data_IF_192831070764
#
_entry.id   IF_192831070764
#
_cell.length_a   1.000
_cell.length_b   1.000
_cell.length_c   1.000
_cell.angle_alpha   90.00
_cell.angle_beta   90.00
_cell.angle_gamma   90.00
#
_symmetry.space_group_name_H-M   'P 1'
#
loop_
_entity.id
_entity.type
_entity.pdbx_description
1 polymer ?
#
# COMPACT_ATOMS: atom_id res chain seq x y z
N UNK A 1 4.31 -22.97 -16.08
CA UNK A 1 4.34 -24.47 -15.50
C UNK A 1 5.59 -24.86 -14.70
N UNK A 2 5.66 -24.43 -13.75
CA UNK A 2 5.67 -24.77 -12.28
C UNK A 2 7.15 -24.65 -12.08
N UNK A 3 8.07 -23.66 -12.64
CA UNK A 3 9.39 -23.30 -13.06
C UNK A 3 10.10 -23.00 -11.49
N UNK A 4 10.27 -24.13 -10.77
CA UNK A 4 11.65 -23.89 -9.92
C UNK A 4 12.73 -22.68 -9.84
N UNK A 5 12.47 -21.34 -9.62
CA UNK A 5 14.07 -20.37 -8.98
C UNK A 5 14.28 -20.67 -7.89
N UNK A 6 13.82 -21.26 -7.09
CA UNK A 6 14.64 -20.92 -5.48
C UNK A 6 14.24 -22.65 -5.29
N UNK A 7 15.31 -23.47 -4.96
CA UNK A 7 15.34 -24.38 -4.22
C UNK A 7 15.33 -24.67 -2.77
N UNK A 8 15.70 -23.46 -2.08
CA UNK A 8 15.45 -23.44 -0.40
C UNK A 8 13.93 -22.81 -0.51
N UNK A 9 12.91 -22.23 -1.45
CA UNK A 9 11.84 -21.43 -1.68
C UNK A 9 11.06 -21.60 -2.84
N UNK A 10 10.61 -23.47 -2.93
CA UNK A 10 10.12 -23.37 -4.09
C UNK A 10 8.54 -23.04 -4.21
N UNK A 11 8.17 -22.41 -3.66
CA UNK A 11 6.80 -21.34 -3.80
C UNK A 11 7.21 -19.90 -4.07
N UNK A 12 8.26 -19.44 -4.55
CA UNK A 12 8.60 -18.45 -4.93
C UNK A 12 8.54 -18.06 -6.59
N UNK A 13 7.85 -17.38 -7.32
CA UNK A 13 7.94 -17.12 -8.34
C UNK A 13 8.19 -16.08 -9.44
N UNK A 14 8.61 -15.82 -10.40
CA UNK A 14 9.49 -14.38 -11.09
C UNK A 14 7.98 -13.49 -11.14
N UNK A 15 8.54 -12.34 -10.76
CA UNK A 15 7.38 -11.25 -10.92
C UNK A 15 7.77 -10.08 -11.92
N UNK A 16 7.35 -10.03 -13.39
CA UNK A 16 7.65 -9.08 -14.18
C UNK A 16 7.22 -7.83 -13.32
N UNK A 17 8.72 -7.14 -13.87
CA UNK A 17 7.64 -5.42 -13.12
C UNK A 17 7.63 -4.50 -14.17
N UNK A 18 8.37 -4.72 -15.32
CA UNK A 18 8.76 -3.47 -16.94
C UNK A 18 9.30 -2.89 -16.09
N UNK A 19 10.25 -2.67 -15.49
CA UNK A 19 11.67 -1.58 -15.14
C UNK A 19 12.41 -2.30 -16.02
N UNK A 20 13.40 -1.02 -16.70
CA UNK A 20 14.67 -1.33 -17.48
C UNK A 20 15.74 -1.96 -17.05
N UNK A 21 15.67 -2.08 -15.41
CA UNK A 21 17.01 -1.94 -14.21
C UNK A 21 16.82 -3.50 -14.21
N UNK A 22 15.82 -3.91 -13.52
CA UNK A 22 15.18 -4.62 -12.84
C UNK A 22 13.73 -5.35 -13.15
N UNK A 23 13.55 -6.32 -14.31
CA UNK A 23 13.05 -6.42 -15.45
C UNK A 23 12.05 -7.89 -14.19
N UNK A 24 12.30 -8.90 -13.46
CA UNK A 24 11.97 -9.44 -12.68
C UNK A 24 12.43 -9.03 -11.38
N UNK A 25 11.81 -9.44 -10.37
CA UNK A 25 11.37 -9.65 -8.79
C UNK A 25 11.16 -10.96 -8.47
N UNK A 26 11.44 -11.62 -7.33
CA UNK A 26 11.49 -12.32 -6.80
C UNK A 26 10.69 -12.63 -5.21
N UNK A 27 9.89 -12.95 -5.05
CA UNK A 27 9.22 -12.70 -3.44
C UNK A 27 7.63 -12.93 -3.57
N UNK A 28 7.19 -12.87 -2.78
CA UNK A 28 5.64 -12.19 -2.48
C UNK A 28 5.43 -10.72 -3.22
N UNK A 29 4.09 -10.34 -3.78
CA UNK A 29 3.30 -9.94 -4.28
C UNK A 29 2.46 -9.12 -2.80
N UNK A 30 2.85 -7.86 -2.68
CA UNK A 30 2.04 -7.51 -1.24
C UNK A 30 1.81 -6.50 -2.13
N UNK A 31 0.07 -6.17 -1.69
CA UNK A 31 -0.62 -5.06 -1.27
C UNK A 31 -0.97 -4.18 -0.32
N UNK A 32 -0.61 -3.17 -0.26
CA UNK A 32 -0.75 -2.46 1.15
C UNK A 32 -1.31 -0.77 0.95
N UNK A 33 -2.62 -0.75 1.68
CA UNK A 33 -3.33 0.31 2.40
C UNK A 33 -2.47 1.26 3.19
N UNK A 34 -2.37 2.49 3.91
CA UNK A 34 -1.78 3.61 5.06
C UNK A 34 -3.27 3.99 4.76
N UNK A 35 -3.83 4.37 6.51
CA UNK A 35 -5.15 5.48 6.77
C UNK A 35 -4.15 5.76 8.09
N UNK A 36 -4.65 7.06 8.23
CA UNK A 36 -4.37 7.70 9.13
C UNK A 36 -2.72 7.18 9.67
N UNK A 37 -1.67 6.94 8.93
CA UNK A 37 -0.59 6.29 8.78
C UNK A 37 -0.24 5.11 9.29
N UNK A 38 -1.04 4.27 9.39
CA UNK A 38 -0.99 2.92 9.83
C UNK A 38 -1.21 1.89 8.67
N UNK A 39 -0.13 1.21 8.04
CA UNK A 39 -0.09 -0.05 7.29
C UNK A 39 -1.29 -0.89 7.18
N UNK A 40 -1.71 -1.57 6.51
CA UNK A 40 -2.53 -2.85 6.16
C UNK A 40 -2.22 -3.76 5.43
N UNK A 41 -2.29 -4.65 5.15
CA UNK A 41 -1.77 -5.91 4.20
C UNK A 41 -3.18 -6.18 3.44
N UNK A 42 -3.79 -6.15 2.37
CA UNK A 42 -4.75 -5.53 1.57
C UNK A 42 -5.10 -7.50 0.92
N UNK A 43 -3.75 -7.21 0.62
CA UNK A 43 -3.63 -8.57 -0.16
C UNK A 43 -1.88 -8.92 -0.19
N UNK A 44 -1.93 -10.41 -0.18
CA UNK A 44 -0.45 -10.79 -0.34
C UNK A 44 -0.66 -12.11 -1.06
N UNK A 45 0.76 -12.72 -1.99
CA UNK A 45 0.43 -13.59 -2.46
C UNK A 45 1.93 -14.01 -3.51
N UNK A 46 2.54 -14.92 -3.78
CA UNK A 46 3.48 -15.41 -3.90
C UNK A 46 2.94 -15.21 -5.52
N UNK A 47 2.02 -15.89 -6.02
CA UNK A 47 1.66 -16.32 -7.74
C UNK A 47 1.37 -13.95 -7.45
N UNK A 48 1.54 -14.51 -9.29
CA UNK A 48 1.14 -12.78 -9.91
C UNK A 48 -0.18 -13.03 -9.50
N UNK A 49 -0.54 -11.45 -9.66
CA UNK A 49 -2.11 -11.02 -9.89
C UNK A 49 -2.03 -9.72 -10.16
N UNK A 50 -3.41 -9.09 -10.72
CA UNK A 50 -3.61 -7.78 -10.97
C UNK A 50 -3.86 -7.30 -10.01
N UNK A 51 -3.24 -6.03 -9.59
CA UNK A 51 -3.07 -5.18 -8.45
C UNK A 51 -4.37 -4.43 -8.98
N UNK A 52 -4.98 -4.21 -9.47
CA UNK A 52 -6.25 -3.17 -10.36
C UNK A 52 -7.51 -3.95 -9.74
N UNK A 53 -7.64 -5.11 -9.25
CA UNK A 53 -8.59 -5.50 -8.41
C UNK A 53 -8.80 -5.65 -7.16
N UNK A 54 -7.95 -5.09 -6.61
CA UNK A 54 -7.63 -5.30 -5.16
C UNK A 54 -8.48 -3.99 -4.86
N UNK A 55 -8.39 -3.02 -5.40
CA UNK A 55 -9.01 -1.72 -4.93
C UNK A 55 -9.98 -1.75 -4.42
N UNK A 56 -11.39 -2.05 -5.12
CA UNK A 56 -12.92 -2.91 -4.65
C UNK A 56 -12.25 -3.23 -3.42
N UNK A 57 -11.90 -4.46 -3.35
CA UNK A 57 -11.81 -5.16 -1.77
C UNK A 57 -11.07 -4.80 -0.84
N UNK A 58 -9.85 -3.39 -1.01
CA UNK A 58 -9.83 -2.47 0.01
C UNK A 58 -10.49 -1.80 0.62
N UNK A 59 -11.06 -0.92 -0.33
CA UNK A 59 -12.68 0.16 -0.35
C UNK A 59 -13.34 -0.47 0.79
N UNK A 60 -14.02 -1.76 0.38
CA UNK A 60 -14.84 -2.09 1.10
C UNK A 60 -14.34 -2.86 2.54
N UNK A 61 -13.30 -3.33 2.88
CA UNK A 61 -12.84 -3.69 4.09
C UNK A 61 -12.60 -2.17 4.57
N UNK A 62 -12.53 -1.09 3.77
CA UNK A 62 -11.91 -0.22 4.53
C UNK A 62 -13.23 0.83 5.20
N UNK A 63 -14.33 0.26 4.56
CA UNK A 63 -15.77 1.01 4.96
C UNK A 63 -16.43 -0.35 6.36
N UNK A 64 -15.95 -1.79 6.38
CA UNK A 64 -16.21 -2.36 7.23
C UNK A 64 -15.65 -1.97 8.53
N UNK A 65 -14.35 -1.83 8.31
CA UNK A 65 -13.43 -1.18 9.52
C UNK A 65 -13.57 -0.01 10.32
N UNK A 66 -14.42 1.37 9.40
CA UNK A 66 -14.53 2.29 9.74
C UNK A 66 -15.47 2.76 9.61
N UNK A 67 -16.91 2.14 9.35
CA UNK A 67 -18.10 2.32 9.28
C UNK A 67 -18.41 3.23 8.02
N UNK A 68 -17.71 3.71 7.44
CA UNK A 68 -18.04 4.51 6.00
C UNK A 68 -17.04 4.23 4.98
N UNK A 69 -17.36 4.38 3.73
CA UNK A 69 -16.16 4.71 2.73
C UNK A 69 -15.41 5.91 2.72
N UNK A 70 -14.05 5.65 2.19
CA UNK A 70 -13.43 6.85 2.02
C UNK A 70 -13.94 7.94 1.30
N UNK A 71 -13.88 9.07 1.90
CA UNK A 71 -13.84 10.64 1.02
C UNK A 71 -12.71 10.27 -0.57
N UNK A 72 -11.93 10.14 -0.14
CA UNK A 72 -10.89 9.51 -1.52
C UNK A 72 -10.29 8.86 -1.38
N UNK A 73 -9.30 7.94 -2.27
CA UNK A 73 -8.57 7.06 -2.63
C UNK A 73 -7.45 7.51 -3.35
N UNK A 74 -6.11 7.58 -2.61
CA UNK A 74 -5.06 7.89 -3.33
C UNK A 74 -3.81 6.64 -4.01
N UNK A 75 -4.15 6.03 -5.05
CA UNK A 75 -4.03 5.06 -5.41
C UNK A 75 -2.88 5.37 -6.99
N UNK A 76 -2.18 4.55 -7.42
CA UNK A 76 -0.65 4.47 -8.92
C UNK A 76 -1.89 4.10 -9.97
N UNK A 77 -1.62 4.86 -10.72
CA UNK A 77 -2.58 4.60 -12.37
C UNK A 77 -2.90 3.15 -12.76
N UNK A 78 -2.55 1.92 -12.12
CA UNK A 78 -2.88 1.00 -11.91
C UNK A 78 -4.50 0.73 -12.17
N UNK A 79 -4.56 1.12 -10.67
CA UNK A 79 -5.86 0.93 -10.11
C UNK A 79 -7.09 1.64 -10.96
N UNK A 80 -6.48 3.05 -11.73
CA UNK A 80 -7.66 4.04 -12.59
C UNK A 80 -8.18 2.91 -13.96
N UNK A 81 -8.53 1.81 -13.43
CA UNK A 81 -9.54 1.34 -14.80
C UNK A 81 -10.66 1.78 -14.83
N UNK A 82 -11.49 1.37 -16.01
CA UNK A 82 -12.75 1.74 -15.82
C UNK A 82 -13.57 1.16 -14.68
N UNK A 83 -13.81 0.31 -14.52
CA UNK A 83 -14.37 -0.85 -13.36
C UNK A 83 -14.28 0.04 -11.90
N UNK A 84 -12.81 0.58 -11.63
CA UNK A 84 -12.84 1.02 -10.24
C UNK A 84 -13.16 2.28 -10.24
N UNK A 85 -13.55 3.15 -11.22
CA UNK A 85 -13.49 4.42 -11.53
C UNK A 85 -15.09 4.59 -11.50
N UNK A 86 -16.14 3.64 -11.98
CA UNK A 86 -17.50 3.41 -11.88
C UNK A 86 -17.67 2.88 -10.93
N UNK A 87 -16.85 2.53 -10.08
CA UNK A 87 -17.19 2.03 -8.92
C UNK A 87 -17.19 3.06 -7.48
N UNK A 88 -15.80 3.51 -7.85
CA UNK A 88 -15.86 4.96 -6.78
C UNK A 88 -16.75 5.95 -6.92
N UNK A 89 -17.17 6.59 -8.43
CA UNK A 89 -17.95 7.04 -8.65
C UNK A 89 -19.35 7.33 -8.04
N UNK A 90 -20.17 5.75 -8.52
CA UNK A 90 -21.16 4.97 -7.34
C UNK A 90 -21.51 5.81 -6.31
N UNK A 91 -19.97 5.45 -5.51
CA UNK A 91 -20.27 5.81 -3.75
C UNK A 91 -19.57 6.92 -3.68
N UNK A 92 -19.32 8.16 -4.71
CA UNK A 92 -18.78 9.29 -4.48
C UNK A 92 -17.44 9.73 -3.71
N UNK A 93 -16.51 8.42 -4.08
CA UNK A 93 -14.89 8.23 -3.09
C UNK A 93 -14.72 9.31 -4.72
N UNK A 94 -13.78 10.66 -4.45
CA UNK A 94 -13.18 10.43 -5.32
C UNK A 94 -10.97 9.72 -5.29
N UNK A 95 -11.31 9.00 -6.39
CA UNK A 95 -10.30 7.78 -6.72
C UNK A 95 -9.31 8.97 -7.49
N UNK A 96 -7.50 9.67 -7.26
CA UNK A 96 -6.99 9.92 -7.12
C UNK A 96 -6.19 9.49 -8.84
N UNK A 97 -5.52 10.54 -9.28
CA UNK A 97 -4.65 10.19 -10.40
C UNK A 97 -5.11 10.87 -12.17
N UNK A 98 -4.75 11.13 -12.92
CA UNK A 98 -5.11 11.43 -14.13
C UNK A 98 -6.37 11.18 -15.17
N UNK A 99 -7.05 11.68 -15.85
CA UNK A 99 -8.29 11.07 -16.23
C UNK A 99 -7.96 10.03 -17.72
N UNK A 100 -8.50 9.44 -17.66
CA UNK A 100 -8.32 8.21 -18.28
C UNK A 100 -8.93 8.81 -19.81
N UNK A 101 -7.84 8.17 -21.15
CA UNK A 101 -7.78 8.82 -22.33
C UNK A 101 -7.52 10.18 -22.88
N UNK A 102 -7.65 10.59 -23.36
CA UNK A 102 -7.43 12.19 -24.35
C UNK A 102 -8.12 13.50 -23.47
N UNK A 103 -7.06 14.17 -22.64
CA UNK A 103 -7.59 14.99 -21.73
C UNK A 103 -8.76 15.92 -22.59
N UNK A 104 -9.67 16.47 -21.89
CA UNK A 104 -10.81 17.33 -22.99
C UNK A 104 -10.17 18.88 -22.51
N UNK A 105 -10.18 19.76 -23.72
CA UNK A 105 -9.67 20.87 -24.01
C UNK A 105 -9.84 22.08 -23.07
N UNK A 106 -11.37 21.71 -21.94
CA UNK A 106 -11.77 22.57 -21.34
C UNK A 106 -11.74 21.94 -20.11
N UNK A 107 -11.30 20.59 -19.58
CA UNK A 107 -10.82 20.27 -18.14
C UNK A 107 -10.27 21.43 -17.43
N UNK A 108 -10.38 21.78 -16.21
CA UNK A 108 -9.67 22.37 -15.60
C UNK A 108 -9.37 21.36 -14.44
N UNK A 109 -7.96 21.32 -14.34
CA UNK A 109 -7.27 20.14 -13.73
C UNK A 109 -6.65 21.60 -12.63
N UNK A 110 -7.45 21.15 -11.33
CA UNK A 110 -6.85 21.92 -10.30
C UNK A 110 -5.39 21.00 -10.08
N UNK A 111 -4.78 21.58 -9.99
CA UNK A 111 -3.11 21.25 -9.93
C UNK A 111 -2.75 21.04 -8.29
N UNK A 112 -3.10 21.89 -7.73
CA UNK A 112 -3.07 22.62 -6.41
C UNK A 112 -3.59 20.88 -5.55
N UNK A 113 -5.04 20.16 -5.92
CA UNK A 113 -5.52 18.95 -5.42
C UNK A 113 -4.42 17.90 -5.80
N UNK A 114 -4.30 18.07 -7.28
CA UNK A 114 -3.46 17.40 -7.42
C UNK A 114 -1.48 16.87 -6.95
N UNK A 115 -0.97 18.04 -6.25
CA UNK A 115 -0.18 18.42 -6.10
C UNK A 115 -0.12 17.62 -4.95
N UNK A 116 -1.42 17.97 -3.81
CA UNK A 116 -1.70 17.65 -2.51
C UNK A 116 -1.40 15.77 -3.15
N UNK A 117 -2.51 15.27 -3.34
CA UNK A 117 -3.00 13.81 -3.66
C UNK A 117 -1.41 13.33 -3.79
N UNK A 118 -0.34 13.67 -4.88
CA UNK A 118 0.61 12.88 -4.75
C UNK A 118 2.02 13.20 -3.90
N UNK A 119 1.82 14.27 -3.34
CA UNK A 119 2.33 14.19 -1.77
C UNK A 119 1.66 12.90 -1.02
N UNK A 120 0.60 13.35 -0.67
CA UNK A 120 -0.23 12.21 0.22
C UNK A 120 0.29 10.82 -0.23
N UNK A 121 0.35 10.74 -1.46
CA UNK A 121 0.10 8.91 -1.93
C UNK A 121 1.95 8.83 -1.69
N UNK A 122 3.09 9.71 -1.44
CA UNK A 122 4.49 8.98 -1.39
C UNK A 122 4.48 8.44 0.08
N UNK A 123 3.33 8.79 1.09
CA UNK A 123 3.16 8.05 2.18
C UNK A 123 3.39 6.67 2.20
N UNK A 124 2.52 5.83 1.61
CA UNK A 124 2.95 4.56 0.74
C UNK A 124 4.17 4.08 0.34
N UNK A 125 4.77 4.47 -0.31
CA UNK A 125 6.14 4.39 -1.07
C UNK A 125 7.08 4.71 0.30
N UNK A 126 7.23 5.74 1.33
CA UNK A 126 7.82 5.79 2.35
C UNK A 126 7.82 4.45 3.01
N UNK A 127 6.51 3.96 3.67
CA UNK A 127 6.01 2.90 4.74
C UNK A 127 6.35 1.62 3.87
N UNK A 128 6.37 1.08 2.20
CA UNK A 128 7.17 0.14 1.66
C UNK A 128 8.81 0.43 1.76
N UNK A 129 8.96 1.60 1.77
CA UNK A 129 10.63 1.70 2.17
C UNK A 129 11.18 1.49 3.37
N UNK A 130 10.68 2.24 4.11
CA UNK A 130 10.44 1.61 5.64
C UNK A 130 10.16 0.37 6.32
N UNK A 131 9.18 -0.49 5.56
CA UNK A 131 8.98 -1.88 6.02
C UNK A 131 10.76 -2.42 5.72
N UNK A 132 10.78 -2.46 4.45
CA UNK A 132 12.13 -2.84 3.79
C UNK A 132 13.39 -2.54 4.57
N UNK A 133 14.04 -1.42 4.79
CA UNK A 133 15.20 -0.88 5.29
C UNK A 133 15.11 -1.42 7.02
N UNK A 134 13.78 -1.14 7.87
CA UNK A 134 13.78 -1.28 9.49
C UNK A 134 13.24 -2.56 10.24
N UNK A 135 12.23 -3.16 8.82
CA UNK A 135 11.47 -3.82 9.99
C UNK A 135 11.30 -5.20 8.94
N UNK A 136 12.68 -5.73 7.74
CA UNK A 136 13.03 -6.76 7.99
C UNK A 136 12.36 -7.50 6.35
N UNK A 137 11.55 -6.55 5.51
CA UNK A 137 10.60 -6.82 4.65
C UNK A 137 11.63 -6.79 3.23
N UNK A 138 12.81 -6.74 3.43
CA UNK A 138 13.91 -6.80 2.44
C UNK A 138 14.31 -7.98 2.06
N UNK A 139 14.38 -8.66 3.09
CA UNK A 139 15.15 -10.28 2.94
C UNK A 139 14.27 -11.47 3.95
N UNK A 140 13.14 -12.03 3.12
CA UNK A 140 12.89 -13.56 3.41
C UNK A 140 13.66 -14.40 3.89
N UNK A 141 13.94 -14.80 5.44
CA UNK A 141 15.02 -16.45 4.96
C UNK A 141 13.99 -17.12 5.36
N UNK A 142 13.02 -17.60 6.02
CA UNK A 142 12.34 -18.47 5.55
C UNK A 142 12.07 -19.65 4.61
N UNK A 143 12.22 -20.62 4.81
CA UNK A 143 12.03 -21.97 3.70
C UNK A 143 10.38 -22.16 3.82
N UNK A 144 9.58 -22.03 4.46
CA UNK A 144 8.08 -22.85 4.12
C UNK A 144 7.28 -21.12 4.05
N UNK A 145 6.18 -21.87 2.99
CA UNK A 145 5.39 -20.72 2.54
C UNK A 145 4.79 -19.70 3.68
N UNK A 146 4.14 -20.10 4.51
CA UNK A 146 3.75 -20.22 5.68
C UNK A 146 4.03 -19.35 6.48
N UNK A 147 5.29 -19.66 6.51
CA UNK A 147 6.20 -18.69 8.00
C UNK A 147 7.02 -17.80 6.90
N UNK A 148 6.83 -17.89 5.77
CA UNK A 148 7.20 -16.11 4.37
C UNK A 148 6.00 -15.50 5.05
N UNK A 149 4.79 -15.98 4.93
CA UNK A 149 4.28 -14.74 5.15
C UNK A 149 3.62 -14.30 6.52
N UNK A 150 4.06 -14.98 7.30
CA UNK A 150 4.03 -14.90 8.91
C UNK A 150 4.87 -13.63 8.82
N UNK A 151 6.04 -13.75 8.11
CA UNK A 151 7.18 -12.87 8.92
C UNK A 151 7.49 -11.63 7.69
N UNK A 152 6.35 -11.56 6.73
CA UNK A 152 5.93 -10.43 6.18
C UNK A 152 5.02 -9.49 7.08
N UNK A 153 4.07 -10.43 7.55
CA UNK A 153 2.68 -9.93 8.30
C UNK A 153 3.16 -9.14 9.89
N UNK A 154 4.56 -10.02 10.71
CA UNK A 154 5.26 -9.19 11.49
C UNK A 154 5.76 -8.26 11.28
N UNK A 155 6.35 -7.74 10.13
CA UNK A 155 7.47 -6.63 9.17
C UNK A 155 6.03 -5.39 9.86
N UNK A 156 5.31 -6.03 8.87
CA UNK A 156 4.23 -4.73 9.38
C UNK A 156 3.60 -3.93 10.05
N UNK A 157 3.43 -5.06 10.85
CA UNK A 157 2.59 -5.37 12.06
C UNK A 157 4.09 -4.32 13.31
N UNK A 158 5.03 -4.93 13.20
CA UNK A 158 6.35 -4.66 13.74
C UNK A 158 6.35 -2.50 13.81
N UNK A 159 5.93 -2.48 12.33
CA UNK A 159 6.04 -0.85 11.93
C UNK A 159 5.22 -0.09 12.31
N UNK A 160 3.87 -0.69 12.55
CA UNK A 160 2.80 0.00 13.19
C UNK A 160 2.81 0.15 14.33
N UNK A 161 3.44 -0.73 15.46
CA UNK A 161 3.72 -0.71 17.01
C UNK A 161 5.02 0.31 17.47
N UNK A 162 5.86 0.42 16.33
CA UNK A 162 7.20 1.43 16.30
C UNK A 162 6.18 2.87 16.34
N UNK A 163 5.58 2.98 15.30
CA UNK A 163 4.19 4.25 15.27
C UNK A 163 3.72 5.20 16.39
N UNK A 164 2.91 3.50 17.01
CA UNK A 164 2.80 3.70 17.96
C UNK A 164 3.46 4.46 19.54
N UNK A 165 4.49 3.19 19.50
CA UNK A 165 5.25 3.59 20.94
C UNK A 165 5.66 5.12 20.39
N UNK A 166 6.24 5.75 19.24
CA UNK A 166 6.78 6.51 19.06
C UNK A 166 5.48 7.91 19.10
N UNK A 167 4.83 7.56 18.92
CA UNK A 167 3.09 8.84 19.52
C UNK A 167 2.99 8.65 20.73
N UNK A 168 3.20 7.59 21.53
CA UNK A 168 2.72 7.79 23.15
C UNK A 168 4.06 8.51 23.70
N UNK A 169 5.65 8.17 23.14
CA UNK A 169 6.39 8.84 23.50
C UNK A 169 6.33 10.81 23.40
N UNK A 170 5.80 10.89 22.44
CA UNK A 170 5.97 12.51 21.82
C UNK A 170 4.77 13.02 22.83
N UNK A 171 3.74 12.09 23.05
CA UNK A 171 2.67 12.50 23.71
C UNK A 171 2.89 12.69 25.25
N UNK A 172 4.23 11.87 25.80
CA UNK A 172 4.41 11.78 26.87
C UNK A 172 5.16 13.02 27.45
N UNK A 173 6.12 13.59 26.48
CA UNK A 173 7.14 14.40 26.41
C UNK A 173 6.39 15.96 26.44
N UNK A 174 4.88 16.19 25.65
CA UNK A 174 4.48 17.38 25.37
C UNK A 174 3.97 17.41 27.32
N UNK A 175 3.14 15.94 27.51
CA UNK A 175 2.48 16.26 29.14
C UNK A 175 3.77 16.53 29.61
N UNK A 176 4.55 16.12 29.89
CA UNK A 176 5.97 16.63 30.82
C UNK A 176 6.12 18.35 30.88
N UNK A 177 6.29 18.62 29.48
CA UNK A 177 6.68 19.99 28.82
C UNK A 177 5.73 20.75 29.18
N UNK A 178 4.25 20.68 29.43
CA UNK A 178 3.52 21.76 29.82
C UNK A 178 3.08 22.32 31.35
N UNK A 179 3.62 23.22 31.11
CA UNK A 179 3.46 24.39 32.60
C UNK A 179 2.35 23.49 33.32
N UNK A 180 2.68 23.32 34.77
CA UNK A 180 1.76 23.05 35.84
C UNK A 180 1.71 24.65 36.45
N UNK A 181 0.51 24.56 36.07
CA UNK A 181 -0.49 26.12 36.95
C UNK A 181 -1.10 25.72 38.56
#
# INVERSE_FOLDING_TARGET
>A
QDRIVSISQPFIRPIVRGKAKNPVEFGAKLDMSITNGYARIEKISFDAYNESECLIVAVERYKERMGVYPERVLADKIYRNRTNLSYCKELGIRLSGPSLGRPKKDQKIDKKQEYSDNCDRVEVERGFSLAKRKFGLRLIRTRLEETSLCVIALSILTMNLSKVSLRIFLTFIQWMSSPRI
#
